data_IF_518550440956
#
_entry.id   IF_518550440956
#
_cell.length_a   1.000
_cell.length_b   1.000
_cell.length_c   1.000
_cell.angle_alpha   90.00
_cell.angle_beta   90.00
_cell.angle_gamma   90.00
#
_symmetry.space_group_name_H-M   'P 1'
#
loop_
_entity.id
_entity.type
_entity.pdbx_description
1 polymer ?
#
# COMPACT_ATOMS: atom_id res chain seq x y z
N UNK A 1 -23.44 9.24 0.97
CA UNK A 1 -22.28 8.66 1.44
C UNK A 1 -22.29 8.22 2.73
N UNK A 2 -22.75 6.91 3.42
CA UNK A 2 -22.81 6.50 4.83
C UNK A 2 -21.05 7.05 4.83
N UNK A 3 -20.89 7.27 5.86
CA UNK A 3 -19.47 7.28 6.64
C UNK A 3 -19.60 6.17 7.30
N UNK A 4 -18.66 5.11 6.61
CA UNK A 4 -18.24 4.22 7.21
C UNK A 4 -16.99 4.25 8.86
N UNK A 5 -16.93 3.43 9.80
CA UNK A 5 -15.75 4.05 11.00
C UNK A 5 -14.59 3.52 10.20
N UNK A 6 -13.79 4.59 10.77
CA UNK A 6 -12.19 3.91 10.39
C UNK A 6 -12.15 2.87 10.85
N UNK A 7 -10.62 2.29 9.95
CA UNK A 7 -10.00 1.10 9.88
C UNK A 7 -8.73 1.37 10.69
N UNK A 8 -8.59 -0.06 11.54
CA UNK A 8 -7.46 0.31 12.70
C UNK A 8 -6.79 -1.37 12.23
N UNK A 9 -5.84 -1.72 12.85
CA UNK A 9 -4.73 -3.05 12.46
C UNK A 9 -5.78 -4.36 13.02
N UNK A 10 -6.55 -4.10 13.69
CA UNK A 10 -7.73 -5.16 14.18
C UNK A 10 -8.74 -5.35 13.22
N UNK A 11 -9.22 -4.55 12.36
CA UNK A 11 -9.92 -4.54 11.64
C UNK A 11 -9.68 -5.11 9.96
N UNK A 12 -8.04 -4.84 9.75
CA UNK A 12 -7.93 -5.14 8.75
C UNK A 12 -7.27 -6.62 8.73
N UNK A 13 -6.87 -7.52 9.75
CA UNK A 13 -6.56 -8.72 10.47
C UNK A 13 -7.92 -9.53 10.17
N UNK A 14 -8.84 -8.96 10.94
CA UNK A 14 -10.48 -9.63 10.97
C UNK A 14 -10.88 -9.62 9.31
N UNK A 15 -10.84 -8.69 8.72
CA UNK A 15 -11.21 -8.57 6.98
C UNK A 15 -10.19 -9.51 6.33
N UNK A 16 -9.20 -9.60 6.71
CA UNK A 16 -8.07 -10.55 5.85
C UNK A 16 -8.46 -12.38 6.18
N UNK A 17 -8.93 -12.38 7.76
CA UNK A 17 -9.41 -13.88 7.85
C UNK A 17 -10.98 -14.18 6.96
N UNK A 18 -11.73 -12.77 7.31
CA UNK A 18 -13.07 -13.13 6.45
C UNK A 18 -12.77 -13.82 5.10
N UNK A 19 -11.84 -12.73 4.44
CA UNK A 19 -11.37 -13.01 2.84
C UNK A 19 -11.39 -14.34 2.64
N UNK A 20 -10.14 -14.64 3.46
CA UNK A 20 -9.64 -16.09 3.10
C UNK A 20 -10.41 -16.91 3.68
N UNK A 21 -11.92 -16.97 4.37
CA UNK A 21 -12.61 -17.89 4.64
C UNK A 21 -13.87 -17.99 3.42
N UNK A 22 -14.25 -16.80 2.88
CA UNK A 22 -15.25 -17.14 1.61
C UNK A 22 -14.34 -17.02 0.53
N UNK A 23 -13.05 -16.94 0.05
CA UNK A 23 -12.31 -17.06 -0.81
C UNK A 23 -11.30 -18.13 -0.85
N UNK A 24 -11.41 -19.12 -1.47
CA UNK A 24 -10.86 -20.44 -1.46
C UNK A 24 -10.06 -20.89 -2.51
N UNK A 25 -9.64 -20.04 -3.22
CA UNK A 25 -8.51 -20.03 -4.33
C UNK A 25 -7.11 -19.28 -4.32
N UNK A 26 -5.54 -19.31 -4.56
CA UNK A 26 -4.77 -18.90 -4.72
C UNK A 26 -4.90 -17.27 -5.01
N UNK A 27 -4.26 -16.52 -4.14
CA UNK A 27 -4.29 -15.29 -4.47
C UNK A 27 -3.10 -14.57 -4.10
N UNK A 28 -2.30 -13.36 -4.14
CA UNK A 28 -1.41 -12.55 -3.78
C UNK A 28 -1.89 -11.24 -3.38
N UNK A 29 -1.99 -10.85 -2.18
CA UNK A 29 -2.96 -9.46 -1.91
C UNK A 29 -1.86 -9.09 -1.23
N UNK A 30 -1.66 -7.00 -1.45
CA UNK A 30 -0.93 -6.56 -1.17
C UNK A 30 -1.34 -5.30 -0.48
N UNK A 31 -1.18 -5.36 0.77
CA UNK A 31 -1.18 -3.93 1.56
C UNK A 31 -0.72 -2.84 0.83
N UNK A 32 -1.59 -2.01 0.53
CA UNK A 32 -0.77 -0.56 0.13
C UNK A 32 -0.99 1.09 0.97
N UNK A 33 -0.41 1.99 0.44
CA UNK A 33 -1.02 3.08 0.90
C UNK A 33 -1.28 3.22 2.41
N UNK A 34 -2.25 3.71 3.21
CA UNK A 34 -2.62 3.82 4.39
C UNK A 34 -2.65 2.68 5.48
N UNK A 35 -3.07 1.55 4.71
CA UNK A 35 -3.33 0.26 5.36
C UNK A 35 -1.99 -0.04 5.50
N UNK A 36 -1.23 -0.59 4.55
CA UNK A 36 0.66 -0.77 5.33
C UNK A 36 0.63 -0.02 6.35
N UNK A 37 0.57 1.45 6.33
CA UNK A 37 1.04 2.14 7.27
C UNK A 37 0.53 2.15 8.87
N UNK A 38 -1.11 1.58 9.29
CA UNK A 38 -1.49 1.40 9.98
C UNK A 38 -1.42 -0.50 10.50
N UNK A 39 -1.15 -1.29 9.55
CA UNK A 39 -1.28 -2.46 9.94
C UNK A 39 0.37 -2.67 10.86
N UNK A 40 1.76 -1.68 9.93
CA UNK A 40 2.45 -1.69 10.61
C UNK A 40 2.88 -1.06 12.52
N UNK A 41 2.06 -0.47 12.12
CA UNK A 41 1.71 0.69 13.42
C UNK A 41 1.97 1.95 13.29
N UNK A 42 2.73 2.39 11.99
CA UNK A 42 3.07 3.51 12.01
C UNK A 42 1.71 4.72 12.55
N UNK A 43 0.68 4.02 12.02
CA UNK A 43 -0.51 5.35 11.79
C UNK A 43 -1.76 4.47 13.03
N UNK A 44 -2.67 4.81 13.72
CA UNK A 44 -3.23 3.97 14.32
C UNK A 44 -4.62 3.89 13.65
N UNK A 45 -5.09 4.61 12.59
CA UNK A 45 -6.32 4.27 11.71
C UNK A 45 -5.88 4.84 10.03
N UNK A 46 -6.58 4.76 9.40
CA UNK A 46 -7.19 4.96 8.05
C UNK A 46 -8.53 4.52 7.59
N UNK A 47 -8.81 5.32 6.50
CA UNK A 47 -10.37 5.68 6.06
C UNK A 47 -10.91 4.40 5.38
N UNK A 48 -10.15 3.66 5.09
CA UNK A 48 -10.37 2.56 4.15
C UNK A 48 -9.40 1.75 3.95
N UNK A 49 -8.98 0.53 3.70
CA UNK A 49 -8.80 -0.66 3.40
C UNK A 49 -8.03 -1.03 1.93
N UNK A 50 -7.44 -0.11 1.28
CA UNK A 50 -6.40 -0.06 0.42
C UNK A 50 -5.55 -1.51 0.25
N UNK A 51 -5.82 -2.11 -0.89
CA UNK A 51 -5.27 -3.25 -1.73
C UNK A 51 -5.00 -3.36 -3.03
N UNK A 52 -3.92 -3.93 -3.07
CA UNK A 52 -3.62 -4.58 -4.96
C UNK A 52 -3.55 -5.63 -4.76
N UNK A 53 -3.72 -6.47 -6.21
CA UNK A 53 -4.04 -8.23 -6.16
C UNK A 53 -3.44 -8.81 -6.91
N UNK A 54 -2.49 -10.10 -7.04
CA UNK A 54 -2.75 -10.85 -8.40
C UNK A 54 -3.40 -11.92 -8.00
N UNK A 55 -4.20 -12.28 -9.44
CA UNK A 55 -5.07 -13.33 -9.07
C UNK A 55 -5.19 -13.92 -11.07
N UNK A 56 -5.35 -15.16 -10.84
CA UNK A 56 -5.84 -15.83 -11.91
C UNK A 56 -7.10 -15.29 -12.76
N UNK A 57 -7.39 -14.70 -14.11
CA UNK A 57 -7.98 -14.09 -14.57
C UNK A 57 -9.66 -14.88 -13.89
N UNK A 58 -9.69 -16.16 -14.30
CA UNK A 58 -10.91 -16.95 -14.33
C UNK A 58 -11.31 -16.75 -12.09
N UNK A 59 -10.65 -15.89 -11.65
CA UNK A 59 -10.89 -16.12 -10.44
C UNK A 59 -10.83 -14.67 -10.05
N UNK A 60 -10.38 -13.70 -10.63
CA UNK A 60 -10.51 -12.10 -10.16
C UNK A 60 -12.27 -11.90 -10.59
N UNK A 61 -13.51 -12.47 -10.56
CA UNK A 61 -14.45 -12.10 -10.76
C UNK A 61 -14.95 -12.74 -9.21
N UNK A 62 -14.89 -13.53 -8.82
CA UNK A 62 -14.78 -14.81 -7.24
C UNK A 62 -14.00 -13.97 -6.59
N UNK A 63 -12.98 -13.01 -6.01
CA UNK A 63 -12.40 -12.39 -5.73
C UNK A 63 -13.08 -11.07 -5.34
N UNK A 64 -13.24 -10.19 -6.47
CA UNK A 64 -14.17 -9.23 -6.05
C UNK A 64 -15.23 -8.70 -5.67
N UNK A 65 -16.01 -10.29 -5.71
CA UNK A 65 -17.68 -10.61 -5.48
C UNK A 65 -17.20 -10.58 -3.74
N UNK A 66 -16.23 -11.32 -3.51
CA UNK A 66 -16.40 -11.49 -1.83
C UNK A 66 -15.65 -10.44 -0.89
N UNK A 67 -14.72 -9.58 -1.77
CA UNK A 67 -14.61 -8.20 -1.28
C UNK A 67 -15.83 -7.49 -0.85
N UNK A 68 -16.62 -7.17 -2.12
CA UNK A 68 -17.85 -6.37 -1.98
C UNK A 68 -19.01 -7.31 -0.77
N UNK A 69 -18.85 -7.72 -0.87
CA UNK A 69 -19.37 -8.49 0.19
C UNK A 69 -19.22 -8.58 1.60
N UNK A 70 -18.05 -8.34 1.98
CA UNK A 70 -17.27 -8.16 3.17
C UNK A 70 -17.28 -6.51 3.31
N UNK A 71 -17.04 -5.99 2.26
CA UNK A 71 -17.12 -4.20 2.45
C UNK A 71 -18.68 -3.74 3.07
N UNK A 72 -19.47 -4.86 3.26
CA UNK A 72 -20.88 -4.65 3.33
C UNK A 72 -20.88 -4.82 5.10
N UNK A 73 -20.73 -6.47 4.62
CA UNK A 73 -21.03 -6.76 6.11
C UNK A 73 -20.09 -6.39 7.15
N UNK A 74 -19.09 -6.14 7.14
CA UNK A 74 -18.06 -5.81 8.54
C UNK A 74 -17.97 -4.41 8.13
N UNK A 75 -19.04 -3.52 7.54
CA UNK A 75 -18.89 -2.39 7.21
C UNK A 75 -17.74 -1.15 7.20
N UNK A 76 -17.07 -1.91 6.34
CA UNK A 76 -15.55 -1.27 6.21
C UNK A 76 -15.65 -0.75 4.63
N UNK A 77 -14.46 0.36 4.10
CA UNK A 77 -14.48 0.38 3.19
C UNK A 77 -13.14 0.09 2.80
N UNK A 78 -13.31 -0.69 1.53
CA UNK A 78 -12.25 -1.37 0.51
C UNK A 78 -12.15 -0.79 -0.79
N UNK A 79 -10.83 -0.20 -1.09
CA UNK A 79 -10.84 0.37 -2.68
C UNK A 79 -9.69 -0.74 -3.26
N UNK A 80 -9.78 -0.82 -4.43
CA UNK A 80 -8.63 -1.32 -5.23
C UNK A 80 -7.80 -0.34 -5.63
N UNK A 81 -6.46 -0.07 -5.42
CA UNK A 81 -5.42 1.00 -5.24
C UNK A 81 -4.24 0.12 -5.50
N UNK A 82 -3.29 0.50 -6.91
CA UNK A 82 -1.89 0.19 -6.95
C UNK A 82 -0.98 1.18 -7.24
N UNK A 83 0.16 1.65 -6.61
CA UNK A 83 0.92 2.55 -6.88
C UNK A 83 1.13 2.45 -8.41
N UNK A 84 1.01 1.58 -8.90
CA UNK A 84 0.74 1.32 -10.56
C UNK A 84 0.13 2.71 -10.86
N UNK A 85 -1.36 2.87 -10.34
CA UNK A 85 -2.18 4.47 -10.79
C UNK A 85 -1.25 5.33 -11.10
N UNK A 86 -0.10 5.77 -10.01
CA UNK A 86 0.49 7.16 -10.11
C UNK A 86 1.61 7.20 -10.92
N UNK A 87 2.36 6.13 -11.04
CA UNK A 87 3.85 5.76 -11.19
C UNK A 87 4.09 4.50 -12.05
N UNK A 88 4.66 4.33 -13.33
CA UNK A 88 4.97 3.16 -13.67
C UNK A 88 5.58 2.08 -12.73
N UNK A 89 5.44 0.67 -12.86
CA UNK A 89 5.64 -0.12 -11.62
C UNK A 89 7.11 -0.71 -11.92
N UNK A 90 8.26 -0.29 -11.04
CA UNK A 90 10.02 -0.68 -11.01
C UNK A 90 9.97 -2.07 -11.38
N UNK A 91 10.41 -2.47 -12.68
CA UNK A 91 10.93 -3.81 -12.47
C UNK A 91 11.51 -4.88 -11.17
N UNK A 92 10.89 -5.84 -10.60
CA UNK A 92 11.30 -6.57 -9.12
C UNK A 92 10.31 -5.77 -8.06
N UNK A 93 9.19 -5.39 -8.18
CA UNK A 93 8.90 -4.51 -7.30
C UNK A 93 7.81 -6.51 -6.10
N UNK A 94 7.45 -6.91 -6.88
CA UNK A 94 7.07 -8.64 -6.40
C UNK A 94 7.76 -8.99 -5.45
N UNK A 95 9.06 -9.00 -5.74
CA UNK A 95 10.52 -9.99 -5.12
C UNK A 95 10.78 -8.40 -3.92
N UNK A 96 10.73 -7.26 -3.77
CA UNK A 96 10.74 -6.30 -2.89
C UNK A 96 9.91 -6.04 -1.87
N UNK A 97 8.40 -6.61 -2.09
CA UNK A 97 6.84 -6.68 -1.93
C UNK A 97 7.44 -7.21 -0.24
N UNK A 98 6.85 -7.35 1.18
CA UNK A 98 7.23 -7.59 2.41
C UNK A 98 6.23 -8.87 2.65
N UNK A 99 6.81 -9.88 2.83
CA UNK A 99 5.49 -10.69 2.98
C UNK A 99 5.15 -10.44 4.81
N UNK A 100 4.07 -10.80 4.55
CA UNK A 100 2.89 -10.42 6.46
C UNK A 100 2.79 -11.84 6.81
N UNK A 101 2.11 -12.79 6.14
CA UNK A 101 1.32 -13.69 6.24
C UNK A 101 0.40 -14.26 5.33
N UNK A 102 -0.06 -15.58 5.74
CA UNK A 102 -0.60 -16.68 4.56
C UNK A 102 -2.12 -17.05 5.57
N UNK A 103 -3.20 -16.46 4.93
CA UNK A 103 -4.53 -16.59 5.15
C UNK A 103 -4.68 -17.68 4.07
N UNK A 104 -5.23 -19.03 4.70
CA UNK A 104 -5.44 -19.79 3.24
C UNK A 104 -4.77 -19.87 2.45
N UNK A 105 -5.23 -19.91 1.06
CA UNK A 105 -4.89 -19.69 -0.26
C UNK A 105 -4.56 -18.23 -0.50
N UNK A 106 -4.61 -17.05 0.63
CA UNK A 106 -4.29 -15.87 0.32
C UNK A 106 -2.56 -15.73 0.59
N UNK A 107 -1.75 -15.27 0.15
CA UNK A 107 -0.28 -14.61 0.04
C UNK A 107 -0.67 -13.12 0.79
N UNK A 108 -0.42 -12.42 1.74
CA UNK A 108 -0.65 -11.26 1.88
C UNK A 108 0.85 -10.55 2.23
N UNK A 109 0.82 -9.45 1.62
CA UNK A 109 2.33 -8.70 1.52
C UNK A 109 1.89 -7.54 1.88
N UNK A 110 3.31 -6.34 2.45
CA UNK A 110 3.09 -5.07 2.14
C UNK A 110 4.07 -5.03 0.60
N UNK A 111 3.26 -4.36 -0.44
CA UNK A 111 3.84 -3.44 -1.47
C UNK A 111 5.41 -2.81 -0.94
N UNK A 112 5.91 -3.58 -2.33
CA UNK A 112 6.97 -2.56 -2.59
C UNK A 112 7.50 -1.55 -1.76
N UNK A 113 7.41 -1.11 -0.41
CA UNK A 113 7.54 0.58 0.10
C UNK A 113 8.39 1.52 -0.29
N UNK A 114 9.44 1.08 -1.21
CA UNK A 114 10.29 2.01 -2.15
C UNK A 114 9.19 2.74 -3.25
N UNK A 115 8.17 1.41 -4.34
CA UNK A 115 7.48 1.85 -4.90
C UNK A 115 5.67 2.97 -3.93
N UNK A 116 5.81 2.52 -3.12
CA UNK A 116 4.85 3.13 -2.54
C UNK A 116 5.32 4.72 -2.06
N UNK A 117 6.42 4.71 -1.66
CA UNK A 117 6.90 6.08 -1.16
C UNK A 117 7.02 7.10 -2.51
N UNK A 118 7.64 6.23 -3.59
CA UNK A 118 7.21 7.04 -4.58
C UNK A 118 6.06 7.31 -5.04
N UNK A 119 4.46 6.65 -5.21
CA UNK A 119 3.66 6.67 -5.73
C UNK A 119 3.37 8.10 -4.73
N UNK A 120 3.61 7.88 -3.78
CA UNK A 120 2.65 9.12 -2.69
C UNK A 120 3.90 10.22 -2.98
N UNK A 121 4.76 10.80 -3.59
CA UNK A 121 5.96 11.28 -3.78
C UNK A 121 5.22 12.09 -5.00
N UNK A 122 4.72 11.66 -6.06
CA UNK A 122 4.21 11.95 -6.73
C UNK A 122 2.71 12.38 -6.50
N UNK A 123 1.92 11.96 -6.06
CA UNK A 123 0.70 12.38 -5.56
C UNK A 123 1.13 13.95 -4.79
N UNK A 124 1.77 13.69 -3.51
CA UNK A 124 2.24 15.02 -2.90
C UNK A 124 1.02 15.77 -2.17
N UNK A 125 -0.14 14.92 -1.58
CA UNK A 125 -0.22 16.03 -0.62
C UNK A 125 0.54 16.16 0.66
N UNK A 126 0.14 16.70 1.66
CA UNK A 126 0.79 16.31 2.73
C UNK A 126 0.71 15.47 3.55
N UNK A 127 -0.75 14.32 3.86
CA UNK A 127 -0.70 12.96 4.24
C UNK A 127 0.40 12.28 3.75
N UNK A 128 0.73 12.50 2.52
CA UNK A 128 1.36 11.27 1.55
C UNK A 128 2.75 11.96 2.19
N UNK A 129 3.11 13.05 2.09
CA UNK A 129 4.63 13.44 2.45
C UNK A 129 5.00 12.79 4.06
N UNK A 130 3.72 12.79 5.44
CA UNK A 130 4.05 12.76 6.32
C UNK A 130 4.54 11.16 6.42
N UNK A 131 3.63 10.11 5.95
CA UNK A 131 3.42 8.48 6.13
C UNK A 131 5.16 8.69 5.49
N UNK A 132 5.84 9.22 3.92
CA UNK A 132 6.97 8.73 3.34
C UNK A 132 8.48 9.07 4.21
N UNK A 133 7.92 10.34 5.29
CA UNK A 133 8.93 10.65 6.54
C UNK A 133 8.94 9.56 7.81
N UNK A 134 7.34 8.97 7.94
CA UNK A 134 7.63 7.79 8.40
C UNK A 134 8.11 6.58 8.40
N UNK A 135 7.80 6.31 6.83
CA UNK A 135 8.55 5.35 6.14
C UNK A 135 10.26 5.18 6.25
N UNK A 136 10.82 6.16 6.50
CA UNK A 136 12.21 6.28 5.77
C UNK A 136 12.28 6.43 7.49
N UNK A 137 11.97 6.63 8.72
CA UNK A 137 12.50 7.34 10.44
C UNK A 137 12.14 5.65 10.85
N UNK A 138 11.35 5.05 10.24
CA UNK A 138 10.83 3.25 11.08
C UNK A 138 12.05 1.98 10.87
N UNK A 139 12.23 1.53 12.07
CA UNK A 139 13.23 0.44 11.84
C UNK A 139 12.95 -0.98 10.80
N UNK A 140 11.70 -0.95 10.58
CA UNK A 140 11.15 -1.82 9.61
C UNK A 140 10.80 -1.30 8.55
N UNK A 141 10.77 -0.26 8.19
CA UNK A 141 10.27 0.77 7.00
C UNK A 141 11.45 0.68 6.30
N UNK A 142 11.44 2.26 5.29
CA UNK A 142 12.54 1.92 4.27
C UNK A 142 13.80 2.70 4.79
N UNK A 143 14.75 1.98 4.18
CA UNK A 143 16.09 2.14 4.52
C UNK A 143 16.45 3.36 3.98
N UNK A 144 16.28 3.12 2.60
CA UNK A 144 16.89 4.28 1.62
C UNK A 144 15.68 4.38 0.76
N UNK A 145 15.82 5.30 -0.10
CA UNK A 145 15.07 5.60 -1.12
C UNK A 145 16.68 5.97 -2.50
N UNK A 146 16.32 4.91 -3.59
CA UNK A 146 17.25 4.92 -4.45
C UNK A 146 17.41 6.25 -5.27
N UNK A 147 18.07 7.29 -5.20
CA UNK A 147 18.58 8.29 -6.08
C UNK A 147 18.31 8.49 -6.98
N UNK A 148 18.48 7.26 -8.04
CA UNK A 148 18.51 7.25 -9.72
C UNK A 148 16.58 7.03 -9.82
N UNK A 149 16.10 6.25 -9.46
CA UNK A 149 15.00 5.89 -10.01
C UNK A 149 13.60 7.27 -9.39
N UNK A 150 13.69 8.17 -9.00
CA UNK A 150 13.13 9.11 -8.93
C UNK A 150 13.98 10.26 -10.22
N UNK A 151 14.97 9.98 -10.85
CA UNK A 151 15.13 10.72 -12.08
C UNK A 151 15.13 9.87 -13.62
N UNK A 152 14.51 9.08 -13.20
CA UNK A 152 14.73 7.92 -14.23
C UNK A 152 12.84 7.27 -14.66
N UNK A 153 12.08 7.57 -13.72
CA UNK A 153 11.11 7.59 -13.58
C UNK A 153 9.74 8.53 -14.05
N UNK A 154 10.27 10.00 -13.80
CA UNK A 154 9.85 11.29 -13.93
C UNK A 154 10.39 12.55 -14.45
N UNK A 155 10.67 12.82 -15.85
CA UNK A 155 11.54 14.35 -16.40
C UNK A 155 10.69 15.17 -15.90
N UNK A 156 9.74 15.38 -14.91
CA UNK A 156 9.19 16.15 -14.33
C UNK A 156 9.74 16.37 -13.08
N UNK A 157 10.14 15.62 -12.31
CA UNK A 157 11.43 15.75 -10.98
C UNK A 157 12.24 16.69 -11.34
N UNK A 158 12.96 17.12 -12.79
CA UNK A 158 14.28 17.86 -12.55
C UNK A 158 13.77 19.29 -12.36
N UNK A 159 12.33 19.70 -12.40
CA UNK A 159 11.61 20.72 -11.97
C UNK A 159 11.25 20.84 -10.80
N UNK A 160 11.21 20.32 -10.25
CA UNK A 160 10.42 20.64 -8.84
C UNK A 160 12.13 20.97 -7.85
N UNK A 161 12.66 22.14 -8.01
CA UNK A 161 14.66 21.75 -6.96
C UNK A 161 14.09 21.80 -5.72
N UNK A 162 13.08 21.87 -4.76
CA UNK A 162 12.69 22.16 -3.77
C UNK A 162 12.31 20.82 -3.01
N UNK A 163 11.80 19.76 -4.10
CA UNK A 163 11.63 18.64 -3.40
C UNK A 163 12.88 17.55 -3.30
N UNK A 164 13.70 17.48 -4.29
CA UNK A 164 15.23 16.89 -3.88
C UNK A 164 15.93 18.00 -2.51
N UNK A 165 16.07 18.86 -2.83
CA UNK A 165 16.03 19.91 -1.76
C UNK A 165 15.87 19.47 0.09
N UNK A 166 14.64 18.43 -0.33
CA UNK A 166 14.19 18.76 0.98
C UNK A 166 14.40 17.27 1.52
N UNK A 167 14.33 16.46 0.73
CA UNK A 167 14.26 14.80 0.79
C UNK A 167 15.91 14.85 1.37
N UNK A 168 17.00 15.57 0.58
CA UNK A 168 18.59 15.54 0.74
C UNK A 168 18.48 15.89 2.42
N UNK A 169 18.05 16.26 2.92
CA UNK A 169 18.66 17.04 4.56
C UNK A 169 17.56 16.03 5.37
N UNK A 170 17.15 14.95 5.05
CA UNK A 170 16.46 14.14 5.80
C UNK A 170 17.46 12.97 6.03
N UNK A 171 18.65 13.25 5.20
CA UNK A 171 19.66 11.89 5.15
C UNK A 171 20.76 12.03 5.36
N UNK A 172 20.70 12.81 6.10
CA UNK A 172 22.64 13.90 6.64
C UNK A 172 22.11 14.47 7.95
N UNK A 173 21.06 14.21 9.04
CA UNK A 173 21.23 14.57 10.37
C UNK A 173 21.33 13.18 10.98
#
# INVERSE_FOLDING_TARGET
MSQRPPVDRQRIEEFLLHLSQRYSRPARIYLVRGTTMVFEGFRTQTLDIDLAFEVARENHGALIKAIRELKDELSLNVEEASPGDFIPLPSGYQERSQFIGRYNQIDVFHFDLYTMALSKIERGTEEDFSDVLLLLRSECGLKELPAKSLVETNPFLSCVPLLVCRLARVVHK
#
